data_IF_373667723917
#
_entry.id   IF_373667723917
#
_cell.length_a   1.000
_cell.length_b   1.000
_cell.length_c   1.000
_cell.angle_alpha   90.00
_cell.angle_beta   90.00
_cell.angle_gamma   90.00
#
_symmetry.space_group_name_H-M   'P 1'
#
loop_
_entity.id
_entity.type
_entity.pdbx_description
1 polymer ?
#
# COMPACT_ATOMS: atom_id res chain seq x y z
N UNK A 1 10.43 -11.86 -7.67
CA UNK A 1 9.49 -11.31 -8.54
C UNK A 1 9.29 -9.69 -7.98
N UNK A 2 8.68 -8.62 -8.79
CA UNK A 2 8.11 -7.76 -8.13
C UNK A 2 6.83 -7.49 -7.58
N UNK A 3 6.48 -7.08 -6.49
CA UNK A 3 4.99 -6.93 -5.58
C UNK A 3 4.62 -5.32 -5.58
N UNK A 4 3.56 -5.46 -5.46
CA UNK A 4 2.79 -3.91 -5.38
C UNK A 4 2.51 -4.13 -4.16
N UNK A 5 2.79 -3.40 -2.99
CA UNK A 5 2.01 -3.16 -1.90
C UNK A 5 1.48 -1.69 -1.42
N UNK A 6 0.71 -1.84 -0.75
CA UNK A 6 -0.16 -0.29 -0.44
C UNK A 6 0.36 -0.38 0.82
N UNK A 7 -0.22 1.29 1.45
CA UNK A 7 0.24 1.59 2.20
C UNK A 7 -0.36 0.81 3.86
N UNK A 8 -1.25 0.38 4.04
CA UNK A 8 -1.53 -0.74 5.41
C UNK A 8 -0.48 -1.81 5.65
N UNK A 9 -0.35 -2.24 4.21
CA UNK A 9 1.17 -3.29 4.43
C UNK A 9 2.70 -2.53 5.21
N UNK A 10 2.70 -1.44 4.92
CA UNK A 10 3.83 -0.58 5.47
C UNK A 10 3.92 0.12 6.76
N UNK A 11 2.53 -0.04 7.00
CA UNK A 11 2.18 0.69 8.52
C UNK A 11 1.90 -1.07 9.22
N UNK A 12 1.32 -1.99 9.14
CA UNK A 12 1.19 -3.03 9.63
C UNK A 12 2.46 -3.47 10.17
N UNK A 13 3.70 -3.20 9.27
CA UNK A 13 5.16 -3.82 9.69
C UNK A 13 5.60 -2.62 10.39
N UNK A 14 5.77 -1.08 10.22
CA UNK A 14 6.07 -0.62 10.68
C UNK A 14 5.50 -0.26 12.65
N UNK A 15 4.58 -0.49 12.29
CA UNK A 15 3.71 -0.44 14.16
C UNK A 15 3.48 -1.76 14.72
N UNK A 16 3.75 -2.87 13.72
CA UNK A 16 3.71 -4.34 14.78
C UNK A 16 2.27 -4.68 15.13
N UNK A 17 1.98 -4.62 13.73
CA UNK A 17 0.47 -5.02 13.59
C UNK A 17 0.57 -6.65 13.60
N UNK A 18 -0.24 -7.48 14.14
CA UNK A 18 -0.73 -9.05 13.69
C UNK A 18 -0.30 -9.02 12.35
N UNK A 19 -0.25 -8.69 11.49
CA UNK A 19 -0.37 -8.98 10.27
C UNK A 19 1.04 -9.04 9.78
N UNK A 20 2.39 -8.22 10.52
CA UNK A 20 3.60 -7.95 9.86
C UNK A 20 4.20 -9.34 9.70
N UNK A 21 3.81 -10.39 10.02
CA UNK A 21 4.86 -11.44 10.39
C UNK A 21 4.46 -12.20 8.83
N UNK A 22 3.28 -11.89 8.59
CA UNK A 22 2.49 -12.60 7.30
C UNK A 22 3.24 -11.69 6.09
N UNK A 23 2.87 -10.48 6.18
CA UNK A 23 3.59 -9.65 5.10
C UNK A 23 5.21 -9.95 4.58
N UNK A 24 5.69 -10.26 5.97
CA UNK A 24 7.38 -10.07 5.34
C UNK A 24 7.46 -11.22 5.20
N UNK A 25 6.73 -12.64 5.07
CA UNK A 25 7.11 -13.39 4.62
C UNK A 25 6.40 -13.68 3.21
N UNK A 26 5.12 -13.05 2.99
CA UNK A 26 5.07 -12.96 1.85
C UNK A 26 5.41 -12.25 0.60
N UNK A 27 6.69 -11.40 1.39
CA UNK A 27 7.42 -10.50 0.78
C UNK A 27 8.89 -10.67 0.71
N UNK A 28 9.72 -11.90 1.08
CA UNK A 28 10.44 -12.17 1.47
C UNK A 28 11.28 -12.77 0.09
N UNK A 29 12.29 -11.96 -0.18
CA UNK A 29 13.22 -12.71 -1.63
C UNK A 29 11.91 -11.43 -2.51
N UNK A 30 11.14 -10.69 -2.51
CA UNK A 30 10.62 -9.86 -3.50
C UNK A 30 11.33 -8.54 -4.10
N UNK A 31 11.10 -7.92 -4.82
CA UNK A 31 11.33 -6.40 -4.96
C UNK A 31 9.91 -5.76 -4.76
N UNK A 32 9.87 -4.66 -3.55
CA UNK A 32 8.32 -4.19 -3.46
C UNK A 32 8.43 -3.22 -4.26
N UNK A 33 6.94 -2.87 -4.98
CA UNK A 33 7.02 -1.62 -6.00
C UNK A 33 5.71 -1.16 -5.56
N UNK A 34 5.43 0.85 -5.23
CA UNK A 34 4.51 1.31 -5.00
C UNK A 34 4.68 2.51 -5.92
N UNK A 35 3.14 3.17 -6.04
CA UNK A 35 3.20 4.50 -6.93
C UNK A 35 3.96 5.89 -5.71
N UNK A 36 4.53 6.92 -5.91
CA UNK A 36 5.18 7.67 -5.40
C UNK A 36 4.44 8.22 -4.83
N UNK A 37 3.39 8.32 -4.73
CA UNK A 37 2.29 8.94 -3.59
C UNK A 37 2.46 7.96 -1.96
N UNK A 38 2.70 7.15 -2.33
CA UNK A 38 2.61 6.08 -1.48
C UNK A 38 3.55 6.72 0.31
N UNK A 39 4.56 7.57 0.29
CA UNK A 39 4.91 8.17 1.07
C UNK A 39 4.21 9.10 1.88
N UNK A 40 3.30 10.03 1.18
CA UNK A 40 2.54 11.21 1.30
C UNK A 40 0.92 10.58 2.06
N UNK A 41 0.38 9.56 1.32
CA UNK A 41 -0.14 8.37 2.08
C UNK A 41 0.43 7.70 3.44
N UNK A 42 1.32 7.49 3.91
CA UNK A 42 1.85 7.21 4.97
C UNK A 42 1.72 8.13 5.95
N UNK A 43 2.36 9.96 5.57
CA UNK A 43 2.13 10.33 6.28
C UNK A 43 0.62 10.72 6.61
N UNK A 44 -0.22 10.87 5.78
CA UNK A 44 -1.67 11.17 6.01
C UNK A 44 -2.31 10.15 7.10
N UNK A 45 -1.92 8.86 6.93
CA UNK A 45 -2.61 7.72 7.81
C UNK A 45 -1.73 8.27 9.06
N UNK A 46 -0.60 8.37 9.11
CA UNK A 46 -0.09 8.67 11.00
C UNK A 46 -1.04 9.73 11.83
N UNK A 47 -0.69 10.56 10.44
CA UNK A 47 -1.53 11.62 11.69
C UNK A 47 -3.00 11.82 11.50
N UNK A 48 -3.86 10.45 10.90
CA UNK A 48 -5.20 10.31 11.11
C UNK A 48 -5.23 9.32 11.98
N UNK A 49 -4.27 8.53 12.32
CA UNK A 49 -4.40 7.56 13.21
C UNK A 49 -4.18 8.55 14.91
N UNK A 50 -2.77 9.33 15.39
CA UNK A 50 -2.94 10.20 16.01
C UNK A 50 -4.16 11.14 16.14
N UNK A 51 -4.69 11.38 15.46
CA UNK A 51 -5.77 12.46 15.30
C UNK A 51 -7.05 11.82 16.33
N UNK A 52 -6.93 10.03 16.12
CA UNK A 52 -8.21 9.70 16.39
C UNK A 52 -7.77 8.72 17.99
N UNK A 53 -6.38 9.42 18.22
CA UNK A 53 -5.74 8.89 19.77
C UNK A 53 -5.29 7.41 19.58
N UNK A 54 -5.08 6.99 18.72
CA UNK A 54 -4.61 5.42 18.36
C UNK A 54 -3.09 5.86 18.18
N UNK A 55 -1.98 6.74 18.22
CA UNK A 55 -0.78 7.13 17.88
C UNK A 55 -0.41 8.05 18.93
N UNK A 56 0.16 8.13 19.97
CA UNK A 56 0.80 9.07 20.43
C UNK A 56 2.06 9.73 19.26
N UNK A 57 2.47 10.85 19.67
CA UNK A 57 3.09 11.88 18.95
C UNK A 57 4.46 11.33 18.59
N UNK A 58 5.11 10.66 19.66
CA UNK A 58 6.17 9.86 19.52
C UNK A 58 6.37 8.69 18.74
N UNK A 59 5.52 8.11 18.47
CA UNK A 59 4.99 6.71 17.89
C UNK A 59 4.62 6.91 16.36
N UNK A 60 4.37 8.46 15.94
CA UNK A 60 4.17 8.60 14.54
C UNK A 60 5.71 8.53 13.76
N UNK A 61 6.48 9.61 14.71
CA UNK A 61 7.92 9.83 14.20
C UNK A 61 8.69 8.23 14.08
N UNK A 62 8.17 7.37 15.35
CA UNK A 62 9.21 5.80 15.15
C UNK A 62 8.80 5.21 14.20
N UNK A 63 7.07 5.17 14.07
CA UNK A 63 6.62 4.48 12.51
C UNK A 63 7.30 4.61 11.41
N UNK A 64 6.94 6.40 11.25
CA UNK A 64 7.81 6.45 9.99
C UNK A 64 9.47 6.35 9.90
N UNK A 65 10.25 6.42 10.88
CA UNK A 65 11.42 6.38 10.51
C UNK A 65 11.72 4.72 10.17
N UNK A 66 10.65 3.56 11.01
CA UNK A 66 10.46 2.04 10.50
C UNK A 66 9.86 2.19 9.32
N UNK A 67 8.99 2.72 8.65
CA UNK A 67 8.67 2.77 7.30
C UNK A 67 10.04 3.10 6.39
N UNK A 68 10.86 3.82 6.41
CA UNK A 68 12.73 4.10 5.92
C UNK A 68 13.27 3.00 5.74
N UNK A 69 13.06 2.11 6.27
CA UNK A 69 13.95 0.96 6.40
C UNK A 69 13.57 -0.20 5.14
N UNK A 70 12.33 -0.31 5.42
CA UNK A 70 11.75 -0.96 4.28
C UNK A 70 12.09 -0.68 2.84
N UNK A 71 12.86 -1.32 1.90
CA UNK A 71 13.16 -0.85 0.66
C UNK A 71 11.64 -1.12 -0.33
N UNK A 72 11.41 0.13 -0.59
CA UNK A 72 10.45 0.09 -1.84
C UNK A 72 11.08 0.97 -3.13
N UNK A 73 10.77 0.31 -4.54
CA UNK A 73 11.11 1.02 -5.87
C UNK A 73 9.70 2.05 -6.17
N UNK A 74 9.85 3.18 -5.95
CA UNK A 74 8.65 4.41 -5.93
C UNK A 74 8.56 3.92 -7.55
N UNK A 75 7.72 3.83 -8.47
CA UNK A 75 7.19 4.17 -9.27
C UNK A 75 6.02 5.16 -9.99
N UNK A 76 6.30 6.01 -11.02
CA UNK A 76 5.15 7.08 -11.40
C UNK A 76 4.40 6.05 -12.27
N UNK A 77 2.96 6.65 -11.96
CA UNK A 77 1.54 5.65 -12.66
C UNK A 77 0.92 7.05 -13.63
N UNK A 78 0.02 6.29 -14.36
CA UNK A 78 -0.72 7.50 -15.31
C UNK A 78 -2.17 7.78 -14.27
N UNK A 79 -1.70 8.55 -14.15
CA UNK A 79 -3.19 9.27 -13.21
C UNK A 79 -4.40 8.99 -14.03
N UNK A 80 -4.56 9.26 -15.03
CA UNK A 80 -5.59 9.15 -16.25
C UNK A 80 -6.18 7.69 -16.17
N UNK A 81 -5.13 6.38 -16.00
CA UNK A 81 -5.55 5.44 -16.21
C UNK A 81 -6.37 4.85 -14.93
N UNK A 82 -5.62 5.29 -13.78
CA UNK A 82 -6.00 5.68 -12.36
C UNK A 82 -7.12 5.99 -12.32
N UNK A 83 -7.64 7.20 -12.49
CA UNK A 83 -9.08 7.69 -12.99
C UNK A 83 -10.20 6.85 -13.01
N UNK A 84 -9.67 6.30 -14.41
CA UNK A 84 -10.95 5.13 -15.16
C UNK A 84 -11.69 4.13 -14.33
N UNK A 85 -10.39 3.49 -13.40
CA UNK A 85 -9.88 2.21 -12.16
C UNK A 85 -11.04 2.88 -11.01
N UNK A 86 -10.79 4.11 -10.93
CA UNK A 86 -11.63 4.81 -9.31
C UNK A 86 -12.73 5.29 -9.81
N UNK A 87 -13.76 5.77 -11.32
CA UNK A 87 -14.79 6.08 -11.60
C UNK A 87 -15.58 4.62 -11.98
N UNK A 88 -14.90 3.73 -12.20
CA UNK A 88 -15.15 2.35 -13.03
C UNK A 88 -16.08 1.96 -11.94
N UNK A 89 -14.63 1.69 -10.18
CA UNK A 89 -15.81 1.06 -9.25
C UNK A 89 -15.79 2.20 -8.43
N UNK A 90 -15.89 3.11 -8.45
CA UNK A 90 -16.40 4.16 -7.35
C UNK A 90 -16.11 4.29 -6.26
N UNK A 91 -14.05 4.31 -6.37
CA UNK A 91 -13.62 4.47 -5.28
C UNK A 91 -12.72 5.16 -5.29
N UNK A 92 -11.35 5.44 -4.16
CA UNK A 92 -11.02 6.71 -4.06
C UNK A 92 -9.64 6.82 -5.16
N UNK A 93 -9.40 7.82 -5.40
CA UNK A 93 -8.22 7.98 -6.35
C UNK A 93 -6.44 6.95 -6.08
N UNK A 94 -6.70 7.17 -4.65
CA UNK A 94 -5.25 6.52 -3.50
C UNK A 94 -5.20 5.31 -4.21
N UNK A 95 -6.49 4.72 -3.91
CA UNK A 95 -6.69 3.00 -4.23
C UNK A 95 -6.30 2.78 -5.57
N UNK A 96 -7.01 3.47 -6.51
CA UNK A 96 -6.95 3.32 -7.88
C UNK A 96 -5.46 3.32 -8.37
N UNK A 97 -4.73 4.04 -7.74
CA UNK A 97 -2.95 4.65 -7.87
C UNK A 97 -2.32 2.61 -7.79
N UNK A 98 -2.34 2.98 -6.60
CA UNK A 98 -1.91 1.26 -6.48
C UNK A 98 -2.32 0.33 -7.50
N UNK A 99 -3.85 0.23 -7.64
CA UNK A 99 -4.27 -0.57 -8.49
C UNK A 99 -3.77 -1.00 -10.01
N UNK A 100 -3.66 0.91 -10.35
CA UNK A 100 -2.79 0.99 -11.75
C UNK A 100 -1.53 0.45 -11.99
N UNK A 101 -0.41 1.03 -10.92
CA UNK A 101 0.43 0.64 -10.21
C UNK A 101 0.63 -0.91 -10.63
N UNK A 102 -0.23 -1.74 -9.75
CA UNK A 102 0.16 -3.18 -10.39
C UNK A 102 -0.64 -3.92 -11.36
N UNK A 103 -1.12 -3.08 -12.07
CA UNK A 103 -1.56 -3.40 -13.47
C UNK A 103 -0.14 -3.03 -14.58
N UNK A 104 0.37 -1.92 -14.66
CA UNK A 104 1.60 -1.67 -15.04
C UNK A 104 2.82 -2.70 -15.14
N UNK A 105 2.74 -3.06 -14.10
CA UNK A 105 3.84 -3.70 -13.38
C UNK A 105 3.53 -5.57 -13.63
N UNK A 106 2.56 -5.36 -13.68
CA UNK A 106 2.17 -7.18 -13.84
C UNK A 106 2.56 -8.15 -12.77
N UNK A 107 2.46 -6.93 -11.52
CA UNK A 107 2.98 -7.61 -10.14
C UNK A 107 1.73 -7.75 -9.36
N UNK A 108 1.44 -9.05 -8.24
CA UNK A 108 0.74 -9.16 -7.47
C UNK A 108 0.14 -7.97 -6.57
N UNK A 109 -0.58 -7.78 -6.10
CA UNK A 109 -1.19 -6.79 -4.87
C UNK A 109 -1.06 -7.46 -3.63
N UNK A 110 0.08 -6.89 -2.93
CA UNK A 110 -0.15 -7.23 -1.40
C UNK A 110 -0.94 -6.29 -0.46
N UNK A 111 -2.26 -6.31 0.17
CA UNK A 111 -2.76 -5.32 0.73
C UNK A 111 -3.79 -5.92 1.91
N UNK A 112 -3.67 -5.48 2.68
CA UNK A 112 -4.83 -5.83 3.52
C UNK A 112 -5.91 -5.22 3.56
N UNK A 113 -6.27 -4.13 2.30
CA UNK A 113 -8.25 -3.72 2.19
C UNK A 113 -8.60 -4.89 1.59
N UNK A 114 -9.59 -5.83 2.22
CA UNK A 114 -10.60 -6.28 1.33
C UNK A 114 -11.38 -5.90 0.02
N UNK A 115 -11.95 -4.54 0.03
CA UNK A 115 -12.50 -3.91 -1.18
C UNK A 115 -11.21 -4.43 -2.46
N UNK A 116 -10.07 -3.17 -1.89
CA UNK A 116 -9.46 -3.61 -3.01
C UNK A 116 -9.13 -4.96 -3.44
N UNK A 117 -8.89 -5.68 -2.66
CA UNK A 117 -8.55 -7.12 -2.69
C UNK A 117 -9.16 -7.87 -4.29
N UNK A 118 -11.02 -7.82 -3.94
CA UNK A 118 -12.13 -7.80 -4.67
C UNK A 118 -11.59 -6.90 -5.94
N UNK A 119 -11.33 -5.88 -6.39
CA UNK A 119 -11.10 -5.17 -7.61
C UNK A 119 -10.00 -5.60 -8.09
N UNK A 120 -9.24 -5.69 -7.40
CA UNK A 120 -7.80 -6.43 -8.00
C UNK A 120 -7.99 -7.73 -8.60
N UNK A 121 -8.65 -8.57 -8.06
CA UNK A 121 -8.93 -10.01 -8.86
C UNK A 121 -10.48 -9.72 -10.10
N UNK A 122 -10.91 -8.44 -10.08
CA UNK A 122 -11.94 -8.15 -11.03
C UNK A 122 -11.45 -7.60 -12.29
N UNK A 123 -9.94 -7.15 -11.88
CA UNK A 123 -8.92 -6.50 -13.10
C UNK A 123 -7.94 -7.14 -13.14
N UNK A 124 -7.98 -8.59 -12.90
CA UNK A 124 -7.32 -9.91 -13.36
C UNK A 124 -5.95 -9.36 -12.60
N UNK A 125 -5.98 -9.03 -11.43
CA UNK A 125 -4.30 -8.40 -10.25
C UNK A 125 -4.66 -9.56 -9.56
N UNK A 126 -2.97 -10.75 -9.60
CA UNK A 126 -3.28 -11.95 -8.02
C UNK A 126 -3.20 -10.79 -7.11
N UNK A 127 -3.59 -11.39 -6.39
CA UNK A 127 -3.54 -11.16 -4.49
C UNK A 127 -2.32 -12.12 -4.16
N UNK A 128 -1.23 -11.32 -2.96
CA UNK A 128 -0.99 -12.32 -2.22
C UNK A 128 -1.68 -11.96 -0.90
N UNK A 129 -1.72 -13.64 -0.49
CA UNK A 129 -2.55 -13.76 1.05
C UNK A 129 -2.25 -14.99 1.96
#
# INVERSE_FOLDING_TARGET
MKITADTNTFLAVALNEPEKEQIIRLSEGHELVAPEVLPFEIGNALTAMMKKNILAKAEVDSAWDQVQHIPVDLRRIDIKSALKIAIKFNIYAYDAYFLECAEVHRSPLLTLDHGMKRIAREIGITILE
#
